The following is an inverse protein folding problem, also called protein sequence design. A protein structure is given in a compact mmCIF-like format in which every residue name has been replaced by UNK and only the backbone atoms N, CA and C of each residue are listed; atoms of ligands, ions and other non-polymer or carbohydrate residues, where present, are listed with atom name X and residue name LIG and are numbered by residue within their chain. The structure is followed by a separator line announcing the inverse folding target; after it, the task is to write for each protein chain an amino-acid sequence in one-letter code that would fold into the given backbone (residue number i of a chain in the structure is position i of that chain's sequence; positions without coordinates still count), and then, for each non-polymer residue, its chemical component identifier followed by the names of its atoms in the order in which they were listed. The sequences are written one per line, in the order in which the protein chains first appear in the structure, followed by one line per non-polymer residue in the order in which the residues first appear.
data_IF_589680681666
#
_entry.id   IF_589680681666
#
_cell.length_a   1.000
_cell.length_b   1.000
_cell.length_c   1.000
_cell.angle_alpha   90.00
_cell.angle_beta   90.00
_cell.angle_gamma   90.00
#
_symmetry.space_group_name_H-M   'P 1'
#
loop_
_entity.id
_entity.type
_entity.pdbx_description
1 polymer ?
#
# COMPACT_ATOMS: atom_id res chain seq x y z
N UNK A 1 -33.99 -76.51 36.89
CA UNK A 1 -33.10 -76.59 35.61
C UNK A 1 -33.63 -76.51 34.48
N UNK A 2 -33.17 -75.30 33.97
CA UNK A 2 -33.70 -75.28 32.24
C UNK A 2 -32.97 -73.84 31.92
N UNK A 3 -31.88 -73.86 31.08
CA UNK A 3 -31.12 -72.83 30.55
C UNK A 3 -31.88 -72.13 29.37
N UNK A 4 -31.78 -70.73 29.69
CA UNK A 4 -32.34 -69.81 28.64
C UNK A 4 -31.35 -68.94 28.37
N UNK A 5 -30.81 -69.42 26.94
CA UNK A 5 -29.50 -69.09 26.18
C UNK A 5 -30.19 -68.00 25.26
N UNK A 6 -30.04 -66.48 26.27
CA UNK A 6 -30.45 -65.00 25.41
C UNK A 6 -28.99 -64.88 24.29
N UNK A 7 -28.90 -65.33 22.81
CA UNK A 7 -28.45 -65.40 21.93
C UNK A 7 -28.32 -63.47 21.59
N UNK A 8 -27.22 -62.81 21.55
CA UNK A 8 -27.39 -61.38 21.33
C UNK A 8 -26.74 -61.42 20.00
N UNK A 9 -27.75 -60.66 18.87
CA UNK A 9 -27.72 -60.33 17.78
C UNK A 9 -26.28 -59.31 17.24
N UNK A 10 -25.55 -59.50 16.73
CA UNK A 10 -24.41 -58.03 15.95
C UNK A 10 -25.67 -57.42 15.05
N UNK A 11 -25.57 -55.64 15.29
CA UNK A 11 -26.19 -55.42 14.44
C UNK A 11 -24.83 -55.15 13.39
N UNK A 12 -25.59 -55.18 12.13
CA UNK A 12 -24.85 -55.29 10.43
C UNK A 12 -24.98 -53.90 10.35
N UNK A 13 -23.60 -52.74 10.35
CA UNK A 13 -23.15 -51.60 9.79
C UNK A 13 -22.72 -51.90 8.25
N UNK A 14 -23.34 -52.18 7.61
CA UNK A 14 -23.49 -51.88 5.89
C UNK A 14 -24.53 -50.95 5.26
N UNK A 15 -24.29 -49.81 4.96
CA UNK A 15 -23.85 -49.73 3.19
C UNK A 15 -22.93 -48.42 3.05
N UNK A 16 -22.74 -47.99 4.16
CA UNK A 16 -22.47 -46.26 3.62
C UNK A 16 -20.76 -46.24 3.31
N UNK A 17 -19.79 -47.06 3.60
CA UNK A 17 -18.93 -47.62 3.29
C UNK A 17 -18.19 -47.83 2.04
N UNK A 18 -19.09 -48.70 1.22
CA UNK A 18 -18.59 -49.24 -0.30
C UNK A 18 -19.38 -48.26 -1.04
N UNK A 19 -20.41 -47.12 -0.80
CA UNK A 19 -20.66 -46.18 -1.89
C UNK A 19 -19.56 -45.26 -1.99
N UNK A 20 -19.09 -44.61 -0.86
CA UNK A 20 -17.84 -44.30 -1.03
C UNK A 20 -16.46 -44.47 -1.68
N UNK A 21 -16.31 -45.45 -1.58
CA UNK A 21 -15.14 -46.79 -2.02
C UNK A 21 -15.39 -46.33 -3.76
N UNK A 22 -16.53 -47.15 -4.24
CA UNK A 22 -17.08 -46.81 -5.50
C UNK A 22 -17.64 -45.78 -6.05
N UNK A 23 -17.42 -44.91 -5.37
CA UNK A 23 -17.43 -43.26 -6.54
C UNK A 23 -16.14 -43.04 -6.22
N UNK A 24 -15.20 -42.77 -5.20
CA UNK A 24 -14.16 -42.70 -5.27
C UNK A 24 -12.78 -43.44 -6.64
N UNK A 25 -13.14 -44.52 -6.45
CA UNK A 25 -12.90 -45.57 -7.90
C UNK A 25 -13.20 -45.03 -9.33
N UNK A 26 -14.49 -44.76 -9.15
CA UNK A 26 -15.06 -43.80 -10.74
C UNK A 26 -14.53 -42.38 -11.22
N UNK A 27 -13.77 -41.76 -10.00
CA UNK A 27 -13.16 -40.63 -10.38
C UNK A 27 -11.90 -40.27 -10.60
N UNK A 28 -11.10 -41.78 -10.65
CA UNK A 28 -9.54 -41.79 -10.67
C UNK A 28 -9.59 -41.90 -12.17
N UNK A 29 -10.61 -42.78 -12.80
CA UNK A 29 -10.56 -43.35 -14.36
C UNK A 29 -11.33 -42.03 -15.16
N UNK A 30 -10.82 -41.17 -15.10
CA UNK A 30 -11.31 -39.48 -15.65
C UNK A 30 -10.20 -39.05 -16.60
N UNK A 31 -8.91 -40.16 -15.96
CA UNK A 31 -7.67 -39.58 -16.58
C UNK A 31 -7.17 -39.89 -18.32
N UNK A 32 -7.91 -40.66 -18.48
CA UNK A 32 -7.38 -40.81 -19.93
C UNK A 32 -7.89 -40.25 -20.96
N UNK A 33 -8.01 -39.53 -21.42
CA UNK A 33 -7.88 -38.08 -21.98
C UNK A 33 -7.45 -38.82 -23.26
N UNK A 34 -7.95 -38.22 -24.77
CA UNK A 34 -7.39 -38.77 -26.44
C UNK A 34 -5.86 -37.56 -26.16
N UNK A 35 -5.00 -38.38 -26.36
CA UNK A 35 -3.91 -37.31 -26.05
C UNK A 35 -3.81 -36.49 -27.13
N UNK A 36 -4.21 -36.97 -28.32
CA UNK A 36 -4.22 -35.97 -30.23
C UNK A 36 -5.16 -34.64 -29.55
N UNK A 37 -5.87 -34.49 -28.56
CA UNK A 37 -6.85 -33.12 -28.21
C UNK A 37 -5.93 -31.99 -27.42
N UNK A 38 -4.58 -32.32 -27.05
CA UNK A 38 -4.28 -31.73 -26.13
C UNK A 38 -3.18 -31.26 -26.86
N UNK A 39 -2.52 -29.94 -26.96
CA UNK A 39 -1.19 -29.62 -27.26
C UNK A 39 0.09 -30.26 -27.36
N UNK A 40 1.05 -30.26 -28.01
CA UNK A 40 2.12 -31.26 -27.83
C UNK A 40 2.85 -30.49 -26.24
N UNK A 41 3.59 -31.17 -25.69
CA UNK A 41 4.52 -30.76 -24.39
C UNK A 41 5.45 -31.01 -25.02
N UNK A 42 5.88 -31.05 -26.63
CA UNK A 42 7.22 -30.91 -27.12
C UNK A 42 7.42 -29.32 -27.01
N UNK A 43 8.97 -29.24 -26.57
CA UNK A 43 9.41 -27.83 -26.42
C UNK A 43 8.76 -27.18 -27.81
N UNK A 44 8.81 -25.86 -27.33
CA UNK A 44 8.27 -24.99 -28.42
C UNK A 44 9.33 -24.35 -29.18
N UNK A 45 9.23 -23.85 -30.69
CA UNK A 45 10.41 -23.30 -30.90
C UNK A 45 11.18 -21.84 -30.55
N UNK A 46 10.09 -21.20 -29.94
CA UNK A 46 10.10 -20.08 -29.14
C UNK A 46 10.59 -19.87 -28.36
N UNK A 47 11.50 -21.17 -27.64
CA UNK A 47 11.81 -21.52 -26.35
C UNK A 47 13.08 -21.51 -26.34
N UNK A 48 13.91 -21.63 -27.64
CA UNK A 48 14.88 -21.76 -28.13
C UNK A 48 15.43 -20.55 -27.95
N UNK A 49 14.71 -19.10 -28.02
CA UNK A 49 15.62 -18.14 -28.25
C UNK A 49 16.10 -18.09 -26.31
N UNK A 50 15.87 -18.64 -25.69
CA UNK A 50 16.14 -18.51 -23.91
C UNK A 50 17.16 -19.75 -23.77
N UNK A 51 17.43 -20.21 -24.60
CA UNK A 51 18.54 -21.56 -24.30
C UNK A 51 19.68 -21.27 -24.33
N UNK A 52 20.27 -19.78 -25.43
CA UNK A 52 21.36 -19.61 -26.15
C UNK A 52 22.08 -17.90 -24.92
N UNK A 53 20.44 -17.63 -24.51
CA UNK A 53 20.81 -16.15 -23.63
C UNK A 53 22.18 -16.50 -22.77
N UNK A 54 23.12 -16.72 -23.14
CA UNK A 54 23.92 -16.41 -21.61
C UNK A 54 24.02 -15.28 -20.67
N UNK A 55 23.50 -15.30 -19.87
CA UNK A 55 23.01 -14.01 -18.81
C UNK A 55 24.42 -12.88 -19.19
N UNK A 56 24.22 -11.93 -20.03
CA UNK A 56 25.31 -11.27 -19.96
C UNK A 56 25.58 -10.67 -18.53
N UNK A 57 25.84 -10.61 -17.87
CA UNK A 57 26.76 -9.61 -16.66
C UNK A 57 26.11 -8.49 -16.64
N UNK A 58 25.43 -7.83 -15.88
CA UNK A 58 24.59 -6.93 -15.74
C UNK A 58 25.74 -5.39 -15.59
N UNK A 59 25.48 -4.69 -16.84
CA UNK A 59 26.54 -3.95 -16.86
C UNK A 59 26.54 -3.04 -15.52
N UNK A 60 28.32 -2.15 -15.39
CA UNK A 60 28.35 -1.59 -14.08
C UNK A 60 27.25 -0.33 -14.22
N UNK A 61 27.03 -0.06 -12.81
CA UNK A 61 25.59 1.30 -12.76
C UNK A 61 26.68 1.98 -13.91
N UNK A 62 25.65 3.32 -14.37
CA UNK A 62 25.99 4.35 -14.59
C UNK A 62 26.45 5.24 -13.50
N UNK A 63 27.29 6.19 -13.87
CA UNK A 63 28.24 6.75 -12.62
C UNK A 63 26.90 7.74 -12.57
N UNK A 64 26.85 8.29 -10.98
CA UNK A 64 25.81 9.05 -10.39
C UNK A 64 25.78 10.78 -10.66
N UNK A 65 25.36 10.82 -12.06
CA UNK A 65 25.46 12.18 -12.53
C UNK A 65 23.57 12.69 -12.26
N UNK A 66 23.73 13.75 -11.47
CA UNK A 66 22.55 14.96 -11.63
C UNK A 66 22.13 15.83 -12.57
N UNK A 67 20.80 15.48 -13.05
CA UNK A 67 20.83 16.79 -14.15
C UNK A 67 20.80 18.11 -13.76
N UNK A 68 21.59 18.74 -14.69
CA UNK A 68 21.93 20.22 -14.63
C UNK A 68 20.44 20.76 -13.65
N UNK A 69 20.46 21.72 -13.02
CA UNK A 69 19.47 22.90 -11.91
C UNK A 69 18.26 22.14 -11.41
N UNK A 70 18.44 20.10 -10.78
CA UNK A 70 17.88 19.48 -10.40
C UNK A 70 17.93 19.88 -8.60
N UNK A 71 19.09 20.19 -8.24
CA UNK A 71 18.97 20.53 -7.26
C UNK A 71 18.55 21.55 -6.48
N UNK A 72 18.88 22.59 -7.28
CA UNK A 72 18.12 23.94 -6.94
C UNK A 72 16.44 23.68 -6.99
N UNK A 73 15.91 23.01 -8.18
CA UNK A 73 14.58 22.92 -7.68
C UNK A 73 13.94 22.12 -6.74
N UNK A 74 14.81 21.05 -6.39
CA UNK A 74 13.99 20.25 -5.30
C UNK A 74 14.45 21.08 -4.04
N UNK A 75 15.72 21.44 -4.02
CA UNK A 75 15.65 22.56 -2.42
C UNK A 75 14.27 24.11 -2.81
N UNK A 76 13.97 24.37 -3.91
CA UNK A 76 12.72 25.12 -3.90
C UNK A 76 11.61 24.55 -3.90
N UNK A 77 11.26 23.04 -3.74
CA UNK A 77 9.74 22.65 -3.76
C UNK A 77 10.46 22.26 -1.76
N UNK A 78 10.88 22.02 -1.43
CA UNK A 78 11.37 20.99 -0.10
C UNK A 78 10.95 22.72 0.75
N UNK A 79 11.47 23.82 0.34
CA UNK A 79 11.28 24.64 1.02
C UNK A 79 10.20 25.32 1.05
N UNK A 80 9.06 25.29 -0.16
CA UNK A 80 7.73 25.68 0.31
C UNK A 80 7.18 24.85 0.95
N UNK A 81 6.95 23.59 1.11
CA UNK A 81 6.66 22.95 2.12
C UNK A 81 6.95 22.78 3.70
N UNK A 82 8.49 23.30 3.54
CA UNK A 82 8.94 23.89 5.07
C UNK A 82 8.67 25.31 5.53
N UNK A 83 8.09 25.75 4.46
CA UNK A 83 7.49 27.49 4.83
C UNK A 83 5.91 27.00 5.28
N UNK A 84 5.15 26.20 4.49
CA UNK A 84 4.08 26.05 4.36
C UNK A 84 3.75 25.13 6.22
N UNK A 85 4.37 24.50 6.58
CA UNK A 85 5.04 23.83 7.49
C UNK A 85 5.21 24.79 8.89
N UNK A 86 5.71 25.78 8.85
CA UNK A 86 6.05 26.56 10.06
C UNK A 86 4.93 27.17 10.28
N UNK A 87 4.47 27.68 9.24
CA UNK A 87 2.90 28.18 9.58
C UNK A 87 1.75 27.41 10.01
N UNK A 88 1.76 25.83 9.79
CA UNK A 88 1.49 25.26 10.39
C UNK A 88 1.60 25.24 12.16
N UNK A 89 2.76 24.86 12.74
CA UNK A 89 3.12 25.00 13.64
C UNK A 89 2.77 26.19 14.78
N UNK A 90 3.11 27.31 13.79
CA UNK A 90 2.39 28.66 14.34
C UNK A 90 0.98 28.84 15.04
N UNK A 91 0.44 27.84 14.36
CA UNK A 91 -0.98 27.75 14.78
C UNK A 91 -1.57 26.24 15.59
N UNK A 92 -0.72 25.69 15.43
CA UNK A 92 -0.95 24.60 16.52
C UNK A 92 -1.04 24.70 17.83
N UNK A 93 -1.04 25.56 18.77
CA UNK A 93 -0.68 25.80 20.16
C UNK A 93 -2.27 26.79 20.68
N UNK A 94 -2.76 27.31 19.63
CA UNK A 94 -4.01 28.01 19.25
C UNK A 94 -4.82 27.32 18.96
N UNK A 95 -4.87 26.46 18.14
CA UNK A 95 -5.45 25.63 17.56
C UNK A 95 -6.14 24.36 19.33
N UNK A 96 -4.71 23.76 19.72
CA UNK A 96 -4.98 23.22 20.84
C UNK A 96 -5.64 24.01 22.15
N UNK A 97 -5.33 24.78 22.33
CA UNK A 97 -6.14 26.02 23.33
C UNK A 97 -7.38 25.94 22.68
N UNK A 98 -8.17 26.47 21.71
CA UNK A 98 -9.53 26.74 21.22
C UNK A 98 -10.15 25.10 21.43
N UNK A 99 -9.74 24.20 20.98
CA UNK A 99 -10.67 22.70 21.01
C UNK A 99 -10.10 22.46 22.82
N UNK A 100 -9.41 22.71 23.20
CA UNK A 100 -9.37 22.59 24.71
C UNK A 100 -10.60 23.24 25.19
N UNK A 101 -10.88 24.52 25.30
CA UNK A 101 -11.74 25.31 25.78
C UNK A 101 -13.28 25.14 25.36
N UNK A 102 -13.39 24.30 23.79
CA UNK A 102 -14.73 23.66 23.78
C UNK A 102 -14.84 22.39 24.15
N UNK A 103 -14.03 21.77 24.70
CA UNK A 103 -14.57 20.25 25.22
C UNK A 103 -16.23 20.21 26.25
N UNK A 104 -16.91 19.51 25.78
CA UNK A 104 -18.19 19.28 26.25
C UNK A 104 -19.22 20.77 25.76
N UNK A 105 -18.76 21.11 24.73
CA UNK A 105 -19.18 22.38 24.42
C UNK A 105 -20.55 21.87 23.15
N UNK A 106 -21.72 21.81 23.01
CA UNK A 106 -22.42 21.71 21.89
C UNK A 106 -22.47 22.22 20.81
N UNK A 107 -22.54 21.11 19.30
CA UNK A 107 -22.08 22.04 18.39
C UNK A 107 -22.93 23.34 18.23
N UNK A 108 -22.45 24.16 17.20
CA UNK A 108 -22.60 25.45 17.09
C UNK A 108 -22.68 26.72 17.86
N UNK A 109 -22.02 26.47 19.02
CA UNK A 109 -21.95 27.03 20.44
C UNK A 109 -20.42 27.85 19.56
N UNK A 110 -19.99 28.64 20.35
CA UNK A 110 -19.19 30.16 20.16
C UNK A 110 -18.16 29.40 20.31
N UNK A 111 -17.68 28.91 21.83
CA UNK A 111 -16.23 27.93 21.74
C UNK A 111 -16.22 26.87 20.61
N UNK A 112 -17.55 26.22 20.22
CA UNK A 112 -17.20 25.30 19.05
C UNK A 112 -17.20 25.71 17.79
N UNK A 113 -17.31 27.12 17.31
CA UNK A 113 -16.96 27.67 16.22
C UNK A 113 -15.52 27.88 16.06
N UNK A 114 -15.49 28.71 17.20
CA UNK A 114 -13.68 29.03 17.59
C UNK A 114 -13.00 27.94 17.24
N UNK A 115 -12.98 26.79 17.93
CA UNK A 115 -12.28 25.70 17.65
C UNK A 115 -12.30 24.76 16.21
N UNK A 116 -13.39 25.12 15.77
CA UNK A 116 -13.56 24.47 14.03
C UNK A 116 -13.13 25.60 13.21
N UNK A 117 -12.88 26.69 13.33
CA UNK A 117 -12.39 27.76 12.80
C UNK A 117 -10.77 27.38 12.99
N UNK A 118 -10.43 27.22 13.80
CA UNK A 118 -9.15 27.03 14.61
C UNK A 118 -8.03 26.05 13.74
N UNK A 119 -8.85 24.75 13.62
CA UNK A 119 -8.30 23.56 13.22
C UNK A 119 -8.65 23.72 11.37
N UNK A 120 -9.59 24.48 11.15
CA UNK A 120 -9.74 24.75 9.91
C UNK A 120 -8.40 25.47 9.23
N UNK A 121 -7.76 26.34 9.52
CA UNK A 121 -6.24 27.52 9.57
C UNK A 121 -5.24 25.91 9.30
N UNK A 122 -5.92 24.68 10.04
CA UNK A 122 -4.49 24.21 10.50
C UNK A 122 -4.55 23.32 9.03
N UNK A 123 -6.05 23.01 8.67
CA UNK A 123 -5.99 22.29 7.49
C UNK A 123 -5.53 23.31 6.61
N UNK A 124 -5.81 24.01 6.04
CA UNK A 124 -5.28 25.26 4.99
C UNK A 124 -4.29 25.46 4.97
N UNK A 125 -3.00 25.34 6.25
CA UNK A 125 -1.36 24.87 6.42
C UNK A 125 -1.14 24.09 5.54
N UNK A 126 -1.60 22.93 6.13
CA UNK A 126 -1.58 21.64 5.89
C UNK A 126 -1.76 21.09 4.25
N UNK A 127 -2.92 21.55 3.76
CA UNK A 127 -3.37 21.82 1.96
C UNK A 127 -1.84 22.05 1.77
N UNK A 128 -1.38 23.53 1.86
CA UNK A 128 -0.48 24.15 0.96
C UNK A 128 1.19 23.52 1.27
N UNK A 129 1.25 22.81 2.45
CA UNK A 129 2.32 21.98 2.46
C UNK A 129 2.51 20.67 1.66
N UNK A 130 1.28 20.60 1.49
CA UNK A 130 0.96 19.29 0.56
C UNK A 130 1.07 19.50 -1.46
N UNK A 131 1.08 21.23 -1.34
CA UNK A 131 0.99 21.08 -3.09
C UNK A 131 2.30 21.19 -3.96
N UNK A 132 3.37 20.80 -3.05
CA UNK A 132 4.75 20.46 -3.97
C UNK A 132 4.89 19.10 -4.07
N UNK A 133 3.87 18.00 -3.77
CA UNK A 133 4.17 17.23 -3.81
C UNK A 133 3.79 16.48 -5.25
N UNK A 134 2.57 17.53 -5.99
CA UNK A 134 2.57 17.10 -7.57
C UNK A 134 3.44 17.21 -8.35
N UNK A 135 4.39 18.34 -8.14
CA UNK A 135 5.48 18.43 -8.67
C UNK A 135 6.76 17.68 -8.58
N UNK A 136 6.40 17.42 -7.53
CA UNK A 136 7.97 15.84 -7.03
C UNK A 136 7.44 14.67 -7.86
N UNK A 137 6.16 14.68 -8.08
CA UNK A 137 5.60 12.80 -8.46
C UNK A 137 6.09 12.80 -9.72
N UNK A 138 5.38 14.37 -10.66
CA UNK A 138 6.02 14.60 -12.00
C UNK A 138 7.57 14.22 -12.45
N UNK A 139 8.52 15.08 -10.95
CA UNK A 139 9.67 14.57 -11.16
C UNK A 139 10.07 13.49 -11.04
N UNK A 140 9.48 12.71 -10.32
CA UNK A 140 9.86 11.10 -9.99
C UNK A 140 9.60 10.72 -10.73
N UNK A 141 8.38 10.75 -11.75
CA UNK A 141 7.71 9.95 -13.42
C UNK A 141 9.14 10.06 -14.31
N UNK A 142 9.52 11.67 -14.33
CA UNK A 142 10.68 11.97 -15.53
C UNK A 142 11.54 11.35 -15.21
N UNK A 143 12.47 11.21 -13.52
CA UNK A 143 13.49 11.04 -13.60
C UNK A 143 13.46 9.13 -13.69
N UNK A 144 12.35 8.97 -13.16
CA UNK A 144 12.05 6.95 -13.68
C UNK A 144 13.02 6.45 -14.97
N UNK A 145 12.01 7.52 -15.72
CA UNK A 145 12.45 6.99 -17.37
C UNK A 145 13.81 7.34 -17.92
N UNK A 146 14.37 8.05 -17.47
CA UNK A 146 15.99 8.56 -17.29
C UNK A 146 16.58 7.72 -17.16
N UNK A 147 16.36 6.55 -15.70
CA UNK A 147 16.62 5.99 -14.56
C UNK A 147 17.06 4.86 -15.87
N UNK A 148 16.25 4.75 -16.94
CA UNK A 148 16.21 3.50 -17.68
C UNK A 148 17.82 2.70 -18.41
N UNK A 149 18.17 3.86 -18.90
CA UNK A 149 19.37 3.65 -20.03
C UNK A 149 20.27 5.13 -19.15
N UNK A 150 19.90 5.41 -18.14
CA UNK A 150 21.17 6.25 -17.94
C UNK A 150 21.02 6.54 -16.06
N UNK A 151 22.11 7.73 -15.54
CA UNK A 151 21.96 7.56 -13.88
C UNK A 151 20.60 7.46 -13.06
N UNK A 152 20.93 6.98 -12.31
CA UNK A 152 19.35 6.94 -10.90
C UNK A 152 19.47 7.82 -9.71
N UNK A 153 20.62 9.00 -10.60
CA UNK A 153 20.83 10.12 -9.11
C UNK A 153 19.66 10.99 -8.78
N UNK A 154 19.13 11.24 -10.35
CA UNK A 154 18.09 12.26 -9.76
C UNK A 154 16.79 11.53 -9.12
N UNK A 155 16.66 10.19 -9.47
CA UNK A 155 15.58 9.77 -9.09
C UNK A 155 15.76 9.55 -7.64
N UNK A 156 17.02 9.19 -6.99
CA UNK A 156 16.98 9.00 -5.89
C UNK A 156 16.65 10.53 -5.08
N UNK A 157 17.33 11.39 -5.64
CA UNK A 157 17.12 13.01 -4.83
C UNK A 157 15.91 13.08 -5.18
N UNK A 158 14.85 12.77 -5.97
CA UNK A 158 13.67 13.16 -5.94
C UNK A 158 12.40 12.59 -4.99
N UNK A 159 13.08 11.40 -4.78
CA UNK A 159 12.61 10.27 -3.62
C UNK A 159 12.72 10.67 -2.71
N UNK A 160 14.35 11.33 -2.44
CA UNK A 160 14.30 11.45 -0.75
C UNK A 160 13.45 13.05 -0.36
N UNK A 161 13.54 14.07 -1.53
CA UNK A 161 12.59 15.15 -1.19
C UNK A 161 11.10 14.86 -1.25
N UNK A 162 10.84 14.29 -1.86
CA UNK A 162 8.95 13.97 -1.27
C UNK A 162 9.13 12.79 0.05
N UNK A 163 9.69 12.06 0.15
CA UNK A 163 9.63 11.75 1.21
C UNK A 163 9.80 12.12 2.40
N UNK A 164 10.63 13.36 2.53
CA UNK A 164 10.12 14.64 3.52
C UNK A 164 9.45 15.24 3.68
N UNK A 165 8.51 15.86 2.56
CA UNK A 165 7.60 16.61 2.21
C UNK A 165 6.64 15.76 2.80
N UNK A 166 6.37 14.39 2.34
CA UNK A 166 5.63 13.34 2.85
C UNK A 166 4.93 13.27 4.64
N UNK A 167 6.71 13.41 5.11
CA UNK A 167 6.77 13.02 6.56
C UNK A 167 6.09 14.20 6.94
N UNK A 168 6.09 15.71 6.23
CA UNK A 168 5.59 16.66 7.02
C UNK A 168 4.59 16.89 6.96
N UNK A 169 3.61 16.40 5.82
CA UNK A 169 2.07 16.39 5.51
C UNK A 169 1.50 15.08 6.43
N UNK A 170 1.69 13.92 6.59
CA UNK A 170 1.78 12.58 7.43
C UNK A 170 1.51 13.81 8.88
N UNK A 171 2.68 13.85 9.83
CA UNK A 171 2.92 14.79 11.10
C UNK A 171 1.70 15.83 11.18
N UNK A 172 1.07 16.71 10.12
CA UNK A 172 0.56 17.43 10.13
C UNK A 172 -1.20 17.34 10.52
N UNK A 173 -1.20 15.93 9.76
CA UNK A 173 -2.58 15.17 9.47
C UNK A 173 -3.21 14.43 10.80
N UNK A 174 -1.60 13.69 11.58
CA UNK A 174 -1.69 13.40 12.73
C UNK A 174 -2.50 14.17 13.78
N UNK A 175 -2.06 15.53 13.77
CA UNK A 175 -2.05 16.49 14.67
C UNK A 175 -3.69 16.74 14.53
N UNK A 176 -4.05 17.36 13.22
CA UNK A 176 -5.30 17.85 12.84
C UNK A 176 -6.59 16.70 12.97
N UNK A 177 -6.35 14.94 12.92
CA UNK A 177 -7.21 14.14 13.64
C UNK A 177 -7.17 13.91 14.80
N UNK A 178 -6.17 14.26 15.87
CA UNK A 178 -5.88 14.64 17.46
C UNK A 178 -6.87 15.48 17.83
N UNK A 179 -7.06 16.62 16.87
CA UNK A 179 -7.67 17.87 17.80
C UNK A 179 -9.30 17.68 17.56
N UNK A 180 -9.53 17.00 16.17
CA UNK A 180 -11.06 16.83 15.66
C UNK A 180 -11.33 15.76 16.60
N UNK A 181 -10.63 14.58 16.76
CA UNK A 181 -11.63 13.75 18.03
C UNK A 181 -11.92 14.43 19.65
N UNK A 182 -10.85 15.04 19.95
CA UNK A 182 -11.39 15.80 20.54
C UNK A 182 -12.57 16.80 20.44
N UNK A 183 -12.71 17.34 19.59
CA UNK A 183 -13.83 18.30 19.48
C UNK A 183 -15.36 17.56 19.07
N UNK A 184 -14.92 16.14 18.57
CA UNK A 184 -16.21 15.61 18.35
C UNK A 184 -16.48 14.59 19.59
N UNK A 185 -15.94 14.86 21.12
CA UNK A 185 -16.38 14.04 21.98
C UNK A 185 -16.84 15.06 22.95
#
# INVERSE_FOLDING_TARGET
MARHKTLIAPRTTAPRTAVIAALGAATLLGGCADRDKFPSLARRPAEDAYRTAQATPPAPPAPAIMSEGMAKRLADLTAQARNAHSAFEGGRASATRAVSAARGAAKGTENWSVASLAVAQLESARARAGLPLADLDRLETEAGNRAVDGSDADLKAVREARGEVEALVASETAVIDSLLSQLAG
#
